data_IF_968592474135
#
_entry.id   IF_968592474135
#
_cell.length_a   1.000
_cell.length_b   1.000
_cell.length_c   1.000
_cell.angle_alpha   90.00
_cell.angle_beta   90.00
_cell.angle_gamma   90.00
#
_symmetry.space_group_name_H-M   'P 1'
#
loop_
_entity.id
_entity.type
_entity.pdbx_description
1 polymer ?
#
# COMPACT_ATOMS: atom_id res chain seq x y z
N UNK A 1 -10.14 8.63 8.31
CA UNK A 1 -10.98 7.59 7.17
C UNK A 1 -12.11 8.97 6.93
N UNK A 2 -12.29 9.09 5.51
CA UNK A 2 -12.74 10.38 4.75
C UNK A 2 -14.35 9.88 4.64
N UNK A 3 -14.96 11.03 4.56
CA UNK A 3 -16.44 10.72 4.12
C UNK A 3 -17.18 9.73 2.82
N UNK A 4 -16.08 10.13 1.87
CA UNK A 4 -16.09 9.58 0.56
C UNK A 4 -15.26 8.05 0.82
N UNK A 5 -14.87 7.56 1.96
CA UNK A 5 -14.17 5.80 2.33
C UNK A 5 -12.85 5.85 2.01
N UNK A 6 -11.83 7.20 1.46
CA UNK A 6 -10.44 6.96 1.24
C UNK A 6 -9.89 7.60 2.69
N UNK A 7 -8.83 6.81 3.17
CA UNK A 7 -8.06 7.15 4.02
C UNK A 7 -6.68 6.73 3.65
N UNK A 8 -5.60 7.66 4.46
CA UNK A 8 -4.24 7.85 4.88
C UNK A 8 -3.79 7.60 6.01
N UNK A 9 -2.50 6.51 6.07
CA UNK A 9 -2.20 6.21 7.20
C UNK A 9 -0.36 6.44 7.46
N UNK A 10 0.66 6.71 8.73
CA UNK A 10 1.71 6.44 8.25
C UNK A 10 2.28 5.89 9.66
N UNK A 11 3.20 4.96 9.81
CA UNK A 11 3.72 5.03 10.98
C UNK A 11 5.28 4.55 10.68
N UNK A 12 5.98 4.87 12.04
CA UNK A 12 7.51 4.61 12.06
C UNK A 12 7.26 3.93 13.74
N UNK A 13 8.04 2.39 13.76
CA UNK A 13 8.10 1.72 14.90
C UNK A 13 9.44 2.50 15.22
N UNK A 14 9.65 1.95 16.64
CA UNK A 14 11.47 2.56 17.16
C UNK A 14 12.53 1.29 16.61
N UNK A 15 11.94 0.20 16.33
CA UNK A 15 12.56 -0.70 15.41
C UNK A 15 12.95 -0.35 14.15
N UNK A 16 12.59 0.55 13.56
CA UNK A 16 13.09 0.52 12.23
C UNK A 16 12.05 0.47 11.34
N UNK A 17 11.03 -0.64 11.71
CA UNK A 17 9.70 -0.92 10.48
C UNK A 17 9.00 0.47 10.43
N UNK A 18 8.50 1.20 9.08
CA UNK A 18 8.33 1.79 8.32
C UNK A 18 6.85 1.29 7.25
N UNK A 19 5.65 2.08 7.44
CA UNK A 19 4.66 1.55 6.59
C UNK A 19 3.87 3.12 6.25
N UNK A 20 3.59 2.96 4.74
CA UNK A 20 2.47 4.23 4.75
C UNK A 20 1.52 3.49 3.84
N UNK A 21 0.30 3.93 3.81
CA UNK A 21 -1.02 3.02 2.83
C UNK A 21 -1.63 4.27 2.91
N UNK A 22 -2.66 4.74 1.21
CA UNK A 22 -3.33 5.19 0.67
C UNK A 22 -4.32 4.47 -0.01
N UNK A 23 -5.79 4.95 0.64
CA UNK A 23 -6.62 3.96 -0.28
C UNK A 23 -7.44 5.26 -1.01
N UNK A 24 -7.65 4.51 -2.55
CA UNK A 24 -9.15 5.62 -3.17
C UNK A 24 -10.26 4.94 -3.73
N UNK A 25 -11.32 5.53 -3.85
CA UNK A 25 -12.11 5.16 -4.55
C UNK A 25 -11.87 5.72 -5.93
N UNK A 26 -11.87 4.67 -7.06
CA UNK A 26 -11.64 4.92 -8.22
C UNK A 26 -12.36 4.10 -9.13
N UNK A 27 -12.95 4.67 -10.53
CA UNK A 27 -13.78 4.06 -11.12
C UNK A 27 -12.91 2.90 -11.51
N UNK A 28 -13.62 1.17 -11.47
CA UNK A 28 -13.51 -0.08 -12.03
C UNK A 28 -12.91 0.26 -13.72
N UNK A 29 -11.79 -0.64 -13.45
CA UNK A 29 -11.21 -1.17 -14.74
C UNK A 29 -12.12 -1.69 -15.73
N UNK A 30 -12.92 -2.70 -15.37
CA UNK A 30 -13.61 -2.99 -16.27
C UNK A 30 -14.90 -2.67 -16.31
N UNK A 31 -15.33 -1.86 -15.75
CA UNK A 31 -16.92 -1.14 -15.69
C UNK A 31 -16.29 0.45 -14.87
N UNK A 32 -16.47 1.33 -16.14
CA UNK A 32 -16.31 2.75 -15.42
C UNK A 32 -18.02 3.42 -14.27
N UNK A 33 -19.20 2.59 -14.96
CA UNK A 33 -20.08 2.67 -13.59
C UNK A 33 -19.50 2.49 -12.24
N UNK A 34 -18.99 1.11 -12.00
CA UNK A 34 -18.58 0.57 -10.83
C UNK A 34 -17.16 1.17 -10.19
N UNK A 35 -17.66 1.42 -8.94
CA UNK A 35 -16.43 2.23 -7.92
C UNK A 35 -15.74 1.06 -7.17
N UNK A 36 -14.52 1.06 -7.35
CA UNK A 36 -13.68 -0.12 -6.62
C UNK A 36 -12.51 0.69 -6.25
N UNK A 37 -11.97 -0.11 -4.87
CA UNK A 37 -10.97 0.62 -3.50
C UNK A 37 -9.80 0.22 -4.44
N UNK A 38 -8.83 1.57 -4.70
CA UNK A 38 -7.42 1.14 -4.85
C UNK A 38 -7.02 1.44 -3.75
N UNK A 39 -6.01 0.36 -2.95
CA UNK A 39 -4.86 0.93 -2.04
C UNK A 39 -3.46 0.70 -2.60
N UNK A 40 -3.03 1.61 -2.40
CA UNK A 40 -0.88 2.07 -2.58
C UNK A 40 -0.61 2.02 -1.39
N UNK A 41 0.48 1.87 -0.89
CA UNK A 41 1.21 1.96 -0.40
C UNK A 41 2.64 1.29 -0.19
N UNK A 42 3.53 1.20 1.13
CA UNK A 42 4.84 0.96 1.44
C UNK A 42 5.36 0.65 2.71
N UNK A 43 6.22 -0.87 2.90
CA UNK A 43 6.30 -1.20 4.05
C UNK A 43 8.23 -1.15 3.59
N UNK A 44 8.73 -1.29 5.25
CA UNK A 44 10.18 -1.17 5.35
C UNK A 44 10.34 -2.23 6.38
N UNK A 45 10.76 -3.33 6.49
CA UNK A 45 11.55 -4.15 6.88
C UNK A 45 12.68 -4.87 7.10
N UNK A 46 13.29 -5.18 8.14
CA UNK A 46 14.49 -5.74 7.82
C UNK A 46 14.66 -7.46 8.32
N UNK A 47 15.75 -8.05 7.52
CA UNK A 47 15.48 -9.37 7.57
C UNK A 47 16.19 -10.38 8.47
N UNK A 48 16.47 -11.56 8.99
CA UNK A 48 17.39 -11.86 10.01
C UNK A 48 18.52 -12.04 9.70
N UNK A 49 19.48 -11.44 8.01
CA UNK A 49 20.40 -11.38 8.10
C UNK A 49 20.57 -9.58 7.96
N UNK A 50 19.97 -9.08 8.14
CA UNK A 50 19.94 -7.69 8.98
C UNK A 50 19.88 -6.47 7.58
N UNK A 51 19.13 -7.59 6.39
CA UNK A 51 19.35 -6.95 5.06
C UNK A 51 17.48 -5.82 5.19
N UNK A 52 17.52 -4.35 4.83
CA UNK A 52 16.38 -4.10 4.55
C UNK A 52 15.77 -4.24 3.30
N UNK A 53 14.80 -3.86 3.45
CA UNK A 53 13.83 -4.30 2.43
C UNK A 53 12.63 -2.86 2.31
N UNK A 54 12.41 -2.46 0.84
CA UNK A 54 11.44 -1.86 0.75
C UNK A 54 10.34 -2.35 0.00
N UNK A 55 9.03 -2.73 0.55
CA UNK A 55 8.11 -3.09 -0.86
C UNK A 55 7.13 -2.09 -1.05
N UNK A 56 6.84 -1.84 -2.31
CA UNK A 56 6.12 -0.81 -2.51
C UNK A 56 5.06 -1.63 -3.32
N UNK A 57 3.37 -1.48 -3.05
CA UNK A 57 2.49 -2.05 -3.80
C UNK A 57 1.27 -1.49 -4.09
N UNK A 58 0.54 -2.06 -4.76
CA UNK A 58 -0.76 -1.64 -5.75
C UNK A 58 -1.87 -3.07 -5.60
N UNK A 59 -2.72 -2.62 -4.62
CA UNK A 59 -3.88 -3.47 -4.58
C UNK A 59 -5.16 -2.92 -5.05
N UNK A 60 -5.83 -3.62 -6.04
CA UNK A 60 -7.42 -3.18 -6.70
C UNK A 60 -7.67 -4.26 -7.60
N UNK A 61 -8.87 -4.19 -8.13
CA UNK A 61 -9.44 -4.88 -8.78
C UNK A 61 -9.12 -6.16 -9.58
N UNK A 62 -7.59 -5.61 -10.21
CA UNK A 62 -6.53 -7.04 -10.42
C UNK A 62 -5.46 -7.66 -9.51
N UNK A 63 -6.01 -7.15 -8.36
CA UNK A 63 -5.22 -8.39 -7.26
C UNK A 63 -4.08 -7.48 -6.90
N UNK A 64 -3.50 -7.84 -5.86
CA UNK A 64 -2.65 -7.17 -4.97
C UNK A 64 -0.79 -7.50 -5.88
N UNK A 65 -0.34 -6.36 -6.15
CA UNK A 65 1.10 -6.16 -7.21
C UNK A 65 2.23 -5.50 -6.30
N UNK A 66 2.81 -6.31 -5.78
CA UNK A 66 4.12 -5.87 -5.22
C UNK A 66 5.32 -5.82 -5.73
N UNK A 67 6.03 -4.45 -5.67
CA UNK A 67 7.70 -4.67 -5.60
C UNK A 67 8.75 -4.49 -4.98
N UNK A 68 9.34 -5.20 -4.84
CA UNK A 68 10.46 -5.27 -3.96
C UNK A 68 11.66 -4.63 -4.27
N UNK A 69 12.32 -3.74 -3.48
CA UNK A 69 13.63 -3.40 -3.62
C UNK A 69 14.65 -3.66 -1.91
N UNK A 70 15.82 -4.28 -2.56
CA UNK A 70 16.96 -4.21 -1.68
C UNK A 70 17.38 -2.77 -0.71
N UNK A 71 17.63 -2.23 0.02
CA UNK A 71 17.62 -0.66 0.27
C UNK A 71 19.38 -1.09 0.43
#
# INVERSE_FOLDING_TARGET
MNVDGSYKFFYEQSDGQKREETAELKASAADPEVQAISVSGSYEYTDNDGKRYLVTYTADENGYRPMVKQL
#
